data_IF_745871760163
#
_entry.id   IF_745871760163
#
_cell.length_a   1.000
_cell.length_b   1.000
_cell.length_c   1.000
_cell.angle_alpha   90.00
_cell.angle_beta   90.00
_cell.angle_gamma   90.00
#
_symmetry.space_group_name_H-M   'P 1'
#
loop_
_entity.id
_entity.type
_entity.pdbx_description
1 polymer ?
#
# COMPACT_ATOMS: atom_id res chain seq x y z
N UNK A 1 -12.52 2.39 19.12
CA UNK A 1 -11.23 2.16 18.48
C UNK A 1 -12.45 1.57 16.99
N UNK A 2 -11.96 1.93 15.61
CA UNK A 2 -12.58 1.30 14.86
C UNK A 2 -12.71 -0.09 13.94
N UNK A 3 -13.75 -0.72 13.97
CA UNK A 3 -13.81 -1.59 13.37
C UNK A 3 -13.00 -1.98 12.14
N UNK A 4 -12.79 -2.99 12.46
CA UNK A 4 -11.75 -3.33 10.92
C UNK A 4 -12.85 -3.24 9.40
N UNK A 5 -14.00 -3.21 8.99
CA UNK A 5 -14.81 -2.50 8.18
C UNK A 5 -14.79 -1.38 7.88
N UNK A 6 -14.73 -0.60 9.59
CA UNK A 6 -14.51 0.86 8.55
C UNK A 6 -12.98 1.16 8.72
N UNK A 7 -12.42 0.63 9.27
CA UNK A 7 -11.09 0.86 9.11
C UNK A 7 -10.72 0.94 7.42
N UNK A 8 -10.96 -0.28 6.67
CA UNK A 8 -10.79 -0.73 4.95
C UNK A 8 -11.27 0.36 4.63
N UNK A 9 -12.65 1.04 5.08
CA UNK A 9 -13.87 1.78 4.21
C UNK A 9 -12.82 3.41 4.61
N UNK A 10 -12.60 3.66 5.44
CA UNK A 10 -11.79 4.64 5.86
C UNK A 10 -10.02 4.71 4.80
N UNK A 11 -9.65 4.17 5.51
CA UNK A 11 -8.36 3.80 4.43
C UNK A 11 -8.67 4.10 2.48
N UNK A 12 -9.50 2.90 2.33
CA UNK A 12 -9.93 3.31 0.59
C UNK A 12 -10.17 4.78 0.46
N UNK A 13 -11.04 5.15 0.87
CA UNK A 13 -11.50 6.78 0.97
C UNK A 13 -10.56 7.33 0.94
N UNK A 14 -9.54 7.54 1.78
CA UNK A 14 -8.11 8.23 1.59
C UNK A 14 -7.16 8.15 0.73
N UNK A 15 -6.79 6.47 0.30
CA UNK A 15 -6.36 6.41 -1.31
C UNK A 15 -6.83 6.95 -2.25
N UNK A 16 -8.33 6.94 -2.78
CA UNK A 16 -8.89 7.54 -3.60
C UNK A 16 -8.62 8.96 -3.42
N UNK A 17 -8.45 9.44 -2.47
CA UNK A 17 -8.32 11.00 -2.53
C UNK A 17 -6.87 11.58 -2.66
N UNK A 18 -5.48 10.12 -2.92
CA UNK A 18 -4.21 10.72 -2.93
C UNK A 18 -3.61 11.00 -1.47
N UNK A 19 -4.20 10.20 -0.43
CA UNK A 19 -4.12 10.89 0.92
C UNK A 19 -3.61 9.34 1.35
N UNK A 20 -2.61 8.57 0.73
CA UNK A 20 -1.96 7.63 1.51
C UNK A 20 -1.15 7.48 2.76
N UNK A 21 -0.76 8.75 2.84
CA UNK A 21 0.22 8.63 4.33
C UNK A 21 -0.91 8.60 5.24
N UNK A 22 -1.98 9.23 5.13
CA UNK A 22 -3.58 9.25 6.07
C UNK A 22 -4.38 7.74 6.55
N UNK A 23 -4.39 7.16 4.88
CA UNK A 23 -4.41 5.49 5.23
C UNK A 23 -3.28 4.73 5.84
N UNK A 24 -1.71 5.37 5.71
CA UNK A 24 -0.76 4.29 7.19
C UNK A 24 -1.31 4.97 8.25
N UNK A 25 -1.85 5.87 8.63
CA UNK A 25 -1.98 5.93 10.20
C UNK A 25 -2.92 5.12 10.37
N UNK A 26 -4.50 5.07 9.50
CA UNK A 26 -5.87 4.15 9.68
C UNK A 26 -5.13 3.08 9.68
N UNK A 27 -4.57 2.27 9.23
CA UNK A 27 -3.90 0.90 9.30
C UNK A 27 -2.94 0.67 10.56
N UNK A 28 -1.99 1.83 11.00
CA UNK A 28 -1.41 1.87 12.14
C UNK A 28 -2.12 1.81 13.14
N UNK A 29 -3.10 2.15 13.70
CA UNK A 29 -3.42 2.46 14.44
C UNK A 29 -4.49 0.84 14.92
N UNK A 30 -4.93 0.22 13.65
CA UNK A 30 -5.33 -0.92 13.58
C UNK A 30 -4.40 -1.83 13.95
N UNK A 31 -3.38 -2.06 13.16
CA UNK A 31 -1.99 -2.89 13.30
C UNK A 31 -1.31 -3.04 15.36
N UNK A 32 -1.45 -1.68 15.94
CA UNK A 32 -1.32 -1.14 17.15
C UNK A 32 -2.42 -1.51 18.65
N UNK A 33 -3.42 -1.91 18.21
CA UNK A 33 -4.44 -1.86 18.80
C UNK A 33 -5.74 -3.12 18.52
N UNK A 34 -5.30 -3.80 17.58
CA UNK A 34 -5.98 -4.85 16.90
C UNK A 34 -5.39 -6.20 17.35
N UNK A 35 -6.49 -7.56 17.34
CA UNK A 35 -5.71 -8.69 17.71
C UNK A 35 -4.63 -9.01 17.23
N UNK A 36 -3.81 -10.15 18.27
CA UNK A 36 -2.19 -10.43 17.57
C UNK A 36 -2.38 -11.42 16.47
N UNK A 37 -3.56 -12.00 16.15
CA UNK A 37 -3.76 -12.87 14.85
C UNK A 37 -3.43 -11.76 13.22
N UNK A 38 -4.21 -10.48 13.59
CA UNK A 38 -4.40 -9.83 12.65
C UNK A 38 -3.12 -8.82 12.33
N UNK A 39 -2.04 -8.60 13.28
CA UNK A 39 -1.38 -7.84 13.19
C UNK A 39 -0.47 -7.45 11.78
N UNK A 40 -0.24 -8.84 11.14
CA UNK A 40 0.69 -8.79 9.97
C UNK A 40 0.12 -8.40 8.50
N UNK A 41 -1.36 -8.43 9.11
CA UNK A 41 -2.08 -8.37 8.14
C UNK A 41 -2.25 -6.81 7.90
N UNK A 42 -2.76 -5.54 8.91
CA UNK A 42 -3.01 -4.48 9.45
C UNK A 42 -1.52 -3.65 9.01
N UNK A 43 -0.25 -4.84 9.64
CA UNK A 43 1.01 -3.90 9.16
C UNK A 43 1.70 -4.01 7.91
N UNK A 44 1.17 -4.82 6.61
CA UNK A 44 1.17 -5.13 5.64
C UNK A 44 0.45 -3.78 4.83
N UNK A 45 -0.74 -3.54 4.85
CA UNK A 45 -1.26 -2.60 4.93
C UNK A 45 -0.90 -1.35 4.86
N UNK A 46 -0.45 -1.23 6.08
CA UNK A 46 0.36 -0.01 6.58
C UNK A 46 1.68 0.37 6.36
N UNK A 47 2.20 -0.62 5.32
CA UNK A 47 3.59 -0.50 4.59
C UNK A 47 2.95 -0.33 3.32
N UNK A 48 2.39 -0.79 2.70
CA UNK A 48 1.37 -0.48 1.32
C UNK A 48 1.25 0.48 1.22
N UNK A 49 0.49 1.39 2.42
CA UNK A 49 -0.02 3.00 2.30
C UNK A 49 1.46 4.07 2.21
N UNK A 50 2.18 3.40 3.08
CA UNK A 50 3.60 4.77 3.58
C UNK A 50 4.42 4.02 2.62
N UNK A 51 4.69 3.10 1.76
CA UNK A 51 5.75 3.10 0.16
C UNK A 51 4.65 3.71 -0.33
N UNK A 52 3.50 3.68 -1.10
CA UNK A 52 3.24 4.84 -2.02
C UNK A 52 3.18 6.09 -1.78
N UNK A 53 2.94 6.75 -0.52
CA UNK A 53 3.53 7.87 0.02
C UNK A 53 4.62 8.38 -0.33
N UNK A 54 5.80 7.10 0.04
CA UNK A 54 7.40 7.73 -0.16
C UNK A 54 7.61 7.84 -1.66
N UNK A 55 6.98 7.01 -2.67
CA UNK A 55 6.75 6.88 -4.15
C UNK A 55 6.41 8.34 -4.53
N UNK A 56 5.15 8.90 -4.13
CA UNK A 56 4.69 9.91 -4.63
C UNK A 56 5.47 11.15 -4.07
N UNK A 57 6.34 11.27 -3.29
CA UNK A 57 7.46 12.15 -2.58
C UNK A 57 8.93 12.02 -3.37
N UNK A 58 8.75 11.03 -4.30
CA UNK A 58 10.05 10.93 -5.09
C UNK A 58 11.41 10.16 -4.06
N UNK A 59 10.89 9.57 -3.40
CA UNK A 59 11.76 8.67 -2.54
C UNK A 59 11.62 6.95 -2.89
N UNK A 60 11.45 6.81 -4.34
CA UNK A 60 11.32 5.73 -5.16
C UNK A 60 11.89 4.48 -4.68
N UNK A 61 13.21 4.82 -4.56
CA UNK A 61 14.07 3.18 -3.51
C UNK A 61 13.52 3.36 -2.00
N UNK A 62 13.17 4.14 -1.52
CA UNK A 62 12.42 3.34 0.07
C UNK A 62 10.98 3.17 -0.09
N UNK A 63 10.24 3.52 -0.96
CA UNK A 63 8.89 3.32 -1.76
C UNK A 63 8.73 1.84 -2.33
N UNK A 64 9.53 1.45 -2.92
CA UNK A 64 9.65 0.09 -3.48
C UNK A 64 9.74 -0.76 -2.85
N UNK A 65 10.92 -0.66 -1.52
CA UNK A 65 11.14 -1.64 -0.52
C UNK A 65 10.13 -1.62 0.36
N UNK A 66 9.49 -0.50 0.46
CA UNK A 66 8.40 -0.66 1.74
C UNK A 66 7.20 -1.47 1.03
N UNK A 67 6.68 -1.39 -0.35
CA UNK A 67 5.83 -2.29 -1.28
C UNK A 67 5.72 -3.33 -1.18
N UNK A 68 7.00 -3.97 -1.71
CA UNK A 68 7.48 -5.13 -1.41
C UNK A 68 7.78 -6.13 0.11
N UNK A 69 7.57 -4.72 1.05
CA UNK A 69 7.92 -5.62 2.37
C UNK A 69 6.47 -5.74 2.80
N UNK A 70 5.57 -4.61 2.63
CA UNK A 70 3.62 -4.81 2.50
C UNK A 70 3.59 -6.55 1.83
N UNK A 71 3.66 -6.60 0.79
CA UNK A 71 3.34 -7.93 -0.10
C UNK A 71 3.49 -8.65 0.52
N UNK A 72 4.88 -8.72 0.57
CA UNK A 72 5.68 -10.41 1.70
C UNK A 72 4.83 -10.37 3.31
N UNK A 73 4.32 -9.69 3.75
CA UNK A 73 3.35 -9.67 4.71
C UNK A 73 2.20 -10.07 4.66
N UNK A 74 1.35 -9.15 3.61
CA UNK A 74 0.42 -9.50 3.16
C UNK A 74 0.20 -11.07 2.12
N UNK A 75 1.16 -11.86 2.07
CA UNK A 75 1.13 -13.25 1.50
C UNK A 75 1.18 -13.97 2.68
N UNK A 76 1.14 -14.02 3.56
CA UNK A 76 0.13 -15.19 5.13
C UNK A 76 -0.83 -15.02 4.55
N UNK A 77 -1.64 -14.27 4.13
CA UNK A 77 -2.82 -14.61 4.02
C UNK A 77 -3.73 -14.46 2.71
N UNK A 78 -2.51 -15.30 1.97
CA UNK A 78 -3.01 -15.81 0.38
C UNK A 78 -3.87 -16.79 0.25
N UNK A 79 -4.94 -16.33 -0.99
CA UNK A 79 -5.96 -16.95 -1.29
C UNK A 79 -7.55 -16.92 -0.08
N UNK A 80 -7.43 -15.83 0.89
CA UNK A 80 -8.02 -15.38 1.54
C UNK A 80 -8.65 -13.86 1.48
N UNK A 81 -9.83 -13.76 2.24
CA UNK A 81 -10.26 -12.72 1.88
C UNK A 81 -10.78 -11.89 3.28
N UNK A 82 -9.87 -11.36 4.11
CA UNK A 82 -10.24 -11.26 5.42
C UNK A 82 -11.04 -9.39 5.42
N UNK A 83 -12.20 -9.67 6.08
CA UNK A 83 -13.03 -7.92 5.74
C UNK A 83 -13.30 -7.76 4.58
N UNK A 84 -13.05 -8.94 3.60
CA UNK A 84 -13.06 -8.39 1.93
C UNK A 84 -12.12 -7.62 1.67
N UNK A 85 -10.56 -7.71 2.25
CA UNK A 85 -9.64 -7.22 1.27
C UNK A 85 -9.04 -8.44 0.66
N UNK A 86 -9.11 -7.63 -0.69
CA UNK A 86 -8.32 -8.37 -1.80
C UNK A 86 -7.01 -8.86 -2.06
N UNK A 87 -6.24 -9.62 -1.09
CA UNK A 87 -5.07 -10.06 -0.24
C UNK A 87 -4.26 -9.96 -1.80
N UNK A 88 -4.60 -10.87 -2.45
CA UNK A 88 -3.87 -11.85 -3.54
C UNK A 88 -3.51 -10.62 -5.09
N UNK A 89 -4.59 -9.50 -4.72
CA UNK A 89 -4.84 -8.34 -5.53
C UNK A 89 -4.06 -7.47 -5.29
N UNK A 90 -3.51 -6.97 -4.10
CA UNK A 90 -2.95 -6.37 -3.38
C UNK A 90 -1.53 -6.40 -3.39
N UNK A 91 -1.04 -7.76 -3.20
CA UNK A 91 0.07 -8.37 -3.48
C UNK A 91 0.55 -8.28 -4.43
N UNK A 92 -0.21 -8.48 -6.05
CA UNK A 92 0.63 -7.66 -7.32
C UNK A 92 0.32 -6.56 -7.96
N UNK A 93 -0.56 -5.68 -6.92
CA UNK A 93 -0.25 -4.49 -7.39
C UNK A 93 0.88 -4.02 -6.71
N UNK A 94 1.09 -4.40 -5.19
CA UNK A 94 2.46 -3.85 -4.46
C UNK A 94 3.99 -3.92 -5.34
N UNK A 95 3.79 -5.60 -5.52
CA UNK A 95 4.79 -5.96 -6.36
C UNK A 95 5.41 -5.08 -7.97
N UNK A 96 3.94 -4.58 -8.80
CA UNK A 96 4.05 -4.03 -9.96
C UNK A 96 4.50 -2.67 -9.76
N UNK A 97 3.75 -2.17 -8.77
CA UNK A 97 4.01 -0.63 -8.13
C UNK A 97 5.73 -0.50 -7.87
N UNK A 98 5.89 -1.49 -7.36
CA UNK A 98 7.42 -1.58 -7.07
C UNK A 98 8.59 -1.49 -8.25
N UNK A 99 8.08 -2.43 -9.12
CA UNK A 99 8.97 -2.56 -10.49
C UNK A 99 8.99 -1.25 -11.24
N UNK A 100 7.80 -0.53 -11.13
CA UNK A 100 7.56 0.25 -12.22
C UNK A 100 8.80 1.35 -11.35
N UNK A 101 8.68 2.15 -10.10
CA UNK A 101 9.33 2.76 -9.50
C UNK A 101 10.40 2.76 -9.25
N UNK A 102 10.87 1.59 -9.11
CA UNK A 102 12.54 1.33 -8.84
C UNK A 102 12.88 1.50 -10.57
N UNK A 103 12.28 0.90 -12.02
CA UNK A 103 13.37 0.83 -13.18
C UNK A 103 12.86 2.54 -13.27
N UNK A 104 11.96 3.69 -13.23
CA UNK A 104 11.99 4.60 -12.90
C UNK A 104 13.47 5.68 -12.82
N UNK A 105 14.29 4.82 -11.47
CA UNK A 105 15.15 5.86 -10.86
C UNK A 105 16.09 5.10 -12.16
N UNK A 106 16.42 4.25 -12.49
CA UNK A 106 17.85 3.28 -13.09
C UNK A 106 17.77 4.10 -14.46
N UNK A 107 16.36 4.91 -15.16
CA UNK A 107 16.09 5.64 -16.41
C UNK A 107 17.00 7.03 -16.09
N UNK A 108 16.99 7.42 -15.14
CA UNK A 108 16.94 8.87 -14.59
C UNK A 108 18.69 9.26 -14.45
N UNK A 109 19.75 8.29 -14.80
CA UNK A 109 21.20 8.59 -14.41
C UNK A 109 22.00 9.28 -15.02
N UNK A 110 21.54 10.82 -15.61
CA UNK A 110 22.25 11.70 -16.48
C UNK A 110 21.40 12.64 -16.60
N UNK A 111 20.57 13.31 -15.76
CA UNK A 111 20.23 14.84 -16.46
C UNK A 111 19.21 15.50 -14.90
N UNK A 112 18.95 16.83 -14.99
CA UNK A 112 17.90 17.07 -13.45
C UNK A 112 16.76 17.48 -14.19
N UNK A 113 16.12 16.13 -14.42
CA UNK A 113 14.67 15.86 -14.69
C UNK A 113 14.27 15.70 -13.19
N UNK A 114 13.08 16.23 -12.68
CA UNK A 114 12.80 15.59 -11.33
C UNK A 114 11.50 13.92 -12.20
N UNK A 115 12.31 13.06 -11.44
CA UNK A 115 11.94 11.49 -11.67
C UNK A 115 10.32 11.91 -11.75
N UNK A 116 9.52 11.63 -12.74
CA UNK A 116 7.81 11.74 -12.35
C UNK A 116 7.21 11.25 -11.10
N UNK A 117 6.89 11.82 -10.07
CA UNK A 117 6.71 11.25 -9.10
C UNK A 117 5.74 10.86 -9.22
N UNK A 118 4.81 9.26 -8.93
CA UNK A 118 3.94 8.69 -8.38
C UNK A 118 2.89 9.36 -8.07
N UNK A 119 1.44 9.36 -8.76
CA UNK A 119 0.47 9.84 -8.91
C UNK A 119 -0.28 9.31 -7.97
N UNK A 120 -0.51 9.65 -6.32
CA UNK A 120 -0.94 8.26 -5.65
C UNK A 120 -2.29 8.09 -5.53
N UNK A 121 -3.22 9.20 -5.99
CA UNK A 121 -4.94 8.77 -6.12
C UNK A 121 -4.75 7.79 -7.93
N UNK A 122 -3.85 7.88 -8.60
CA UNK A 122 -4.46 7.15 -9.84
C UNK A 122 -3.73 6.17 -9.83
N UNK A 123 -2.75 5.81 -8.42
CA UNK A 123 -1.78 3.95 -7.98
C UNK A 123 -2.90 4.07 -7.16
N UNK A 124 -4.10 4.57 -6.65
CA UNK A 124 -4.50 3.89 -5.13
C UNK A 124 -5.13 2.62 -5.93
N UNK A 125 -4.57 1.53 -4.87
CA UNK A 125 -5.65 0.35 -5.20
C UNK A 125 -6.80 -0.10 -4.68
N UNK A 126 -7.79 -0.93 -5.20
CA UNK A 126 -9.09 -1.22 -4.62
C UNK A 126 -8.86 -2.24 -3.66
N UNK A 127 -8.94 -1.67 -2.23
CA UNK A 127 -8.58 -2.55 -0.72
C UNK A 127 -9.33 -3.76 -1.20
N UNK A 128 -10.88 -3.67 -1.71
CA UNK A 128 -11.80 -4.76 -1.33
C UNK A 128 -12.22 -5.23 -3.13
N UNK A 129 -11.37 -6.02 -4.07
CA UNK A 129 -12.02 -6.58 -5.29
C UNK A 129 -13.28 -7.51 -5.10
N UNK A 130 -14.10 -6.69 -6.38
CA UNK A 130 -15.22 -7.79 -6.27
C UNK A 130 -15.01 -9.19 -6.29
N UNK A 131 -15.56 -9.67 -5.44
CA UNK A 131 -15.24 -11.65 -5.80
C UNK A 131 -15.61 -11.60 -7.08
N UNK A 132 -14.50 -12.76 -7.71
CA UNK A 132 -15.00 -13.22 -9.45
C UNK A 132 -16.76 -13.75 -9.83
#
# INVERSE_FOLDING_TARGET
MRTPEETVREAQRLLDAGMPFHAHEVFEDAWKSGPAAERELWRGLAQLAVGLTHAARGNATGGARLLRRGAAALAEFAGRRPYGIGVDDLTVWAEELAGRVAAGQSADGGGAARAETVDAAAEAPCLRSPAP
#
